data_IF_887015035049
#
_entry.id   IF_887015035049
#
_cell.length_a   1.000
_cell.length_b   1.000
_cell.length_c   1.000
_cell.angle_alpha   90.00
_cell.angle_beta   90.00
_cell.angle_gamma   90.00
#
_symmetry.space_group_name_H-M   'P 1'
#
loop_
_entity.id
_entity.type
_entity.pdbx_description
1 polymer ?
#
# COMPACT_ATOMS: atom_id res chain seq x y z
N UNK A 1 12.46 -1.69 -18.25
CA UNK A 1 13.02 -1.85 -16.57
C UNK A 1 12.54 -3.53 -16.69
N UNK A 2 12.77 -4.20 -15.76
CA UNK A 2 11.90 -5.77 -16.16
C UNK A 2 11.34 -5.61 -14.28
N UNK A 3 9.85 -5.94 -14.81
CA UNK A 3 8.96 -5.89 -13.16
C UNK A 3 9.44 -7.07 -12.79
N UNK A 4 9.13 -8.36 -12.95
CA UNK A 4 9.14 -10.07 -13.12
C UNK A 4 10.81 -10.04 -13.54
N UNK A 5 11.35 -11.17 -13.04
CA UNK A 5 12.54 -12.20 -13.11
C UNK A 5 12.22 -12.73 -14.05
N UNK A 6 11.33 -13.40 -14.89
CA UNK A 6 10.80 -14.30 -15.87
C UNK A 6 9.38 -13.95 -16.49
N UNK A 7 9.21 -15.01 -17.44
CA UNK A 7 7.43 -14.33 -18.30
C UNK A 7 6.83 -15.60 -17.68
N UNK A 8 7.29 -16.94 -16.88
CA UNK A 8 7.15 -17.91 -15.64
C UNK A 8 6.19 -17.41 -14.28
N UNK A 9 7.42 -16.53 -13.93
CA UNK A 9 7.13 -15.42 -12.58
C UNK A 9 5.98 -14.39 -13.15
N UNK A 10 5.90 -13.70 -13.87
CA UNK A 10 4.65 -13.24 -14.14
C UNK A 10 3.23 -13.86 -14.42
N UNK A 11 3.26 -14.78 -15.05
CA UNK A 11 2.06 -15.38 -15.48
C UNK A 11 1.49 -16.24 -13.71
N UNK A 12 2.40 -16.93 -13.38
CA UNK A 12 1.87 -17.07 -12.15
C UNK A 12 1.49 -16.32 -11.35
N UNK A 13 2.19 -15.05 -10.91
CA UNK A 13 1.70 -13.98 -10.15
C UNK A 13 0.37 -13.30 -10.49
N UNK A 14 0.30 -12.81 -11.94
CA UNK A 14 -0.99 -12.30 -12.17
C UNK A 14 -2.42 -13.45 -11.95
N UNK A 15 -1.70 -14.71 -12.17
CA UNK A 15 -2.48 -15.99 -12.49
C UNK A 15 -3.77 -16.11 -10.87
N UNK A 16 -2.60 -15.97 -10.08
CA UNK A 16 -2.88 -15.88 -8.58
C UNK A 16 -3.64 -14.38 -8.07
N UNK A 17 -2.95 -12.81 -8.48
CA UNK A 17 -3.46 -12.16 -8.68
C UNK A 17 -5.18 -12.56 -9.18
N UNK A 18 -5.23 -12.63 -10.17
CA UNK A 18 -7.24 -12.67 -10.85
C UNK A 18 -7.78 -13.75 -9.52
N UNK A 19 -7.10 -14.49 -8.73
CA UNK A 19 -8.14 -15.50 -8.45
C UNK A 19 -7.93 -14.70 -6.61
N UNK A 20 -7.15 -13.82 -6.60
CA UNK A 20 -7.42 -13.16 -5.13
C UNK A 20 -8.88 -11.78 -5.83
N UNK A 21 -8.77 -11.31 -6.71
CA UNK A 21 -9.66 -10.16 -7.42
C UNK A 21 -11.01 -10.62 -7.04
N UNK A 22 -10.74 -12.37 -7.24
CA UNK A 22 -12.68 -12.84 -7.38
C UNK A 22 -13.20 -13.37 -5.93
N UNK A 23 -11.88 -13.20 -5.36
CA UNK A 23 -11.95 -13.26 -3.47
C UNK A 23 -12.55 -12.02 -2.57
N UNK A 24 -12.14 -10.84 -3.49
CA UNK A 24 -12.84 -9.80 -2.94
C UNK A 24 -14.43 -9.56 -2.66
N UNK A 25 -15.36 -10.50 -3.20
CA UNK A 25 -16.47 -11.16 -3.18
C UNK A 25 -17.53 -9.50 -3.05
N UNK A 26 -17.32 -9.04 -4.01
CA UNK A 26 -17.50 -7.58 -4.85
C UNK A 26 -17.37 -7.58 -6.05
N UNK A 27 -18.52 -7.16 -6.97
CA UNK A 27 -17.95 -7.02 -8.29
C UNK A 27 -16.88 -5.86 -8.77
N UNK A 28 -15.92 -6.52 -9.19
CA UNK A 28 -14.84 -5.29 -9.50
C UNK A 28 -14.73 -5.31 -11.07
N UNK A 29 -14.53 -4.32 -11.52
CA UNK A 29 -13.97 -3.88 -12.64
C UNK A 29 -12.84 -3.01 -13.04
N UNK A 30 -11.86 -4.13 -13.64
CA UNK A 30 -10.57 -3.99 -13.83
C UNK A 30 -10.41 -2.57 -15.34
N UNK A 31 -9.43 -1.72 -14.42
CA UNK A 31 -8.94 -0.84 -16.09
C UNK A 31 -7.79 -0.41 -15.90
N UNK A 32 -7.39 0.17 -17.38
CA UNK A 32 -6.23 0.57 -17.26
C UNK A 32 -6.30 2.10 -17.47
N UNK A 33 -5.44 2.95 -17.21
CA UNK A 33 -5.43 4.27 -18.02
C UNK A 33 -3.89 4.52 -18.31
N UNK A 34 -3.81 4.90 -18.97
CA UNK A 34 -2.71 6.35 -19.85
C UNK A 34 -2.08 7.01 -18.11
N UNK A 35 -0.59 6.96 -18.74
CA UNK A 35 -0.27 8.26 -17.93
C UNK A 35 1.04 8.26 -18.52
N UNK A 36 1.95 9.61 -18.85
CA UNK A 36 2.69 9.79 -19.31
C UNK A 36 4.70 8.96 -18.47
N UNK A 37 4.22 8.01 -17.33
CA UNK A 37 5.27 7.44 -17.26
C UNK A 37 5.09 5.72 -17.45
N UNK A 38 3.93 5.26 -18.60
CA UNK A 38 3.46 3.80 -18.91
C UNK A 38 1.59 3.81 -18.43
N UNK A 39 1.06 2.29 -18.81
CA UNK A 39 -0.20 2.41 -18.02
C UNK A 39 -0.10 1.81 -16.71
N UNK A 40 -1.09 2.48 -15.99
CA UNK A 40 -1.48 2.27 -14.76
C UNK A 40 -3.10 1.65 -15.06
N UNK A 41 -2.83 -0.08 -14.31
CA UNK A 41 -4.03 -0.75 -13.68
C UNK A 41 -4.68 -0.35 -12.65
N UNK A 42 -5.75 -0.42 -12.54
CA UNK A 42 -6.60 0.16 -10.87
C UNK A 42 -7.75 -0.93 -11.31
N UNK A 43 -7.93 -1.71 -10.10
CA UNK A 43 -9.32 -2.41 -9.79
C UNK A 43 -10.49 -1.53 -9.27
N UNK A 44 -11.49 -1.36 -10.01
CA UNK A 44 -12.52 -0.88 -9.05
C UNK A 44 -13.60 -1.38 -8.57
N UNK A 45 -14.10 -0.44 -7.41
CA UNK A 45 -15.45 -1.49 -6.90
C UNK A 45 -16.39 -0.46 -6.08
N UNK A 46 -17.37 -0.72 -5.70
CA UNK A 46 -18.24 -0.18 -4.94
C UNK A 46 -19.38 0.75 -5.37
N UNK A 47 -19.98 1.46 -5.10
CA UNK A 47 -20.98 2.98 -5.24
C UNK A 47 -20.77 3.02 -6.73
N UNK A 48 -21.45 3.39 -7.76
CA UNK A 48 -21.56 4.43 -9.19
C UNK A 48 -20.61 5.53 -8.81
N UNK A 49 -21.50 6.61 -7.86
CA UNK A 49 -21.77 7.63 -7.31
C UNK A 49 -21.50 8.00 -5.95
N UNK A 50 -21.04 7.00 -5.23
CA UNK A 50 -20.32 6.87 -3.99
C UNK A 50 -18.94 8.16 -4.22
N UNK A 51 -18.85 8.79 -3.14
CA UNK A 51 -17.27 9.12 -2.68
C UNK A 51 -16.36 8.88 -3.12
N UNK A 52 -14.93 9.41 -3.87
CA UNK A 52 -13.58 8.37 -4.36
C UNK A 52 -13.01 8.21 -3.07
N UNK A 53 -12.67 7.07 -3.24
CA UNK A 53 -11.88 6.64 -2.20
C UNK A 53 -10.19 5.96 -3.24
N UNK A 54 -9.33 6.43 -2.99
CA UNK A 54 -7.82 5.48 -3.79
C UNK A 54 -7.15 5.61 -2.95
N UNK A 55 -6.86 3.84 -3.21
CA UNK A 55 -6.23 2.90 -2.26
C UNK A 55 -4.82 2.69 -2.59
N UNK A 56 -3.44 2.46 -2.21
CA UNK A 56 -2.71 2.42 -2.06
C UNK A 56 -1.58 1.26 -1.36
N UNK A 57 -1.26 -0.19 -2.11
CA UNK A 57 -0.22 -1.18 -1.61
C UNK A 57 1.14 -0.26 -1.43
N UNK A 58 1.93 -1.58 -0.68
CA UNK A 58 2.78 -1.57 -0.09
C UNK A 58 4.20 -1.98 -1.10
N UNK A 59 4.92 -1.68 -0.98
CA UNK A 59 6.48 -2.25 -1.57
C UNK A 59 6.08 -4.21 -1.81
N UNK A 60 6.06 -4.65 -3.13
CA UNK A 60 6.91 -5.53 -3.47
C UNK A 60 5.36 -6.31 -3.13
N UNK A 61 4.33 -5.53 -2.96
CA UNK A 61 2.73 -6.07 -2.75
C UNK A 61 1.39 -5.82 -4.12
N UNK A 62 0.54 -6.38 -4.03
CA UNK A 62 0.20 -5.23 -5.19
C UNK A 62 -1.58 -5.37 -4.82
N UNK A 63 -2.53 -4.18 -4.87
CA UNK A 63 -3.34 -3.87 -4.74
C UNK A 63 -5.07 -5.16 -4.54
N UNK A 64 -4.35 -6.51 -5.42
CA UNK A 64 -5.52 -7.73 -5.33
C UNK A 64 -4.95 -8.44 -3.75
N UNK A 65 -4.05 -8.82 -3.44
CA UNK A 65 -3.80 -8.95 -2.29
C UNK A 65 -3.84 -7.73 -0.95
N UNK A 66 -3.58 -6.65 -1.03
CA UNK A 66 -3.46 -5.42 -0.13
C UNK A 66 -4.80 -5.34 0.29
N UNK A 67 -5.91 -5.30 -0.77
CA UNK A 67 -7.31 -4.95 -0.65
C UNK A 67 -8.24 -6.29 -0.05
N UNK A 68 -7.85 -7.25 -0.29
CA UNK A 68 -8.51 -8.52 -0.21
C UNK A 68 -9.77 -8.41 1.08
N UNK A 69 -9.55 -7.97 2.23
CA UNK A 69 -10.64 -7.96 3.23
C UNK A 69 -10.88 -6.27 3.73
N UNK A 70 -10.74 -5.81 2.42
CA UNK A 70 -11.09 -4.54 2.78
C UNK A 70 -12.20 -3.92 1.42
N UNK A 71 -11.86 -4.80 0.60
CA UNK A 71 -12.95 -4.03 -0.43
C UNK A 71 -14.38 -4.18 -0.56
N UNK A 72 -15.07 -5.32 -0.27
CA UNK A 72 -16.58 -5.62 -0.24
C UNK A 72 -16.56 -4.63 0.74
N UNK A 73 -16.30 -4.59 2.16
CA UNK A 73 -16.65 -3.71 3.40
C UNK A 73 -16.50 -2.05 2.86
N UNK A 74 -15.77 -1.37 2.08
CA UNK A 74 -15.16 -0.27 1.58
C UNK A 74 -15.89 0.43 0.36
N UNK A 75 -16.76 -0.96 -0.38
CA UNK A 75 -17.44 -0.66 -1.70
C UNK A 75 -18.96 -0.52 -1.67
N UNK A 76 -19.50 -0.54 -0.16
CA UNK A 76 -20.99 -0.42 0.61
C UNK A 76 -20.88 1.10 0.61
N UNK A 77 -19.73 2.29 0.89
CA UNK A 77 -19.95 3.45 0.80
C UNK A 77 -19.72 4.01 -0.41
N UNK A 78 -18.17 3.66 -0.38
CA UNK A 78 -17.08 4.40 -1.59
C UNK A 78 -17.52 3.89 -3.20
N UNK A 79 -17.29 4.49 -3.62
CA UNK A 79 -16.73 4.27 -4.85
C UNK A 79 -15.15 3.96 -5.17
N UNK A 80 -14.51 2.81 -4.55
CA UNK A 80 -13.29 2.46 -4.73
C UNK A 80 -12.05 2.06 -5.69
N UNK A 81 -11.31 2.61 -5.72
CA UNK A 81 -10.43 2.47 -6.68
C UNK A 81 -8.61 2.29 -5.92
N UNK A 82 -8.62 0.83 -6.13
CA UNK A 82 -7.56 0.61 -5.84
C UNK A 82 -6.11 0.18 -6.90
N UNK A 83 -5.20 0.86 -6.96
CA UNK A 83 -4.14 1.17 -7.89
C UNK A 83 -3.12 0.50 -7.66
N UNK A 84 -2.75 -0.37 -8.07
CA UNK A 84 -1.42 -1.34 -8.87
C UNK A 84 -0.53 -0.39 -9.51
N UNK A 85 0.44 0.61 -7.76
CA UNK A 85 1.82 1.43 -7.99
C UNK A 85 2.27 0.77 -9.43
N UNK A 86 2.75 2.07 -10.32
CA UNK A 86 3.56 1.83 -11.61
C UNK A 86 4.76 1.01 -10.50
N UNK A 87 5.66 0.08 -11.70
CA UNK A 87 7.05 -0.02 -11.39
C UNK A 87 6.43 -2.03 -10.01
N UNK A 88 5.75 -1.37 -9.35
CA UNK A 88 4.96 -2.47 -8.28
C UNK A 88 4.77 -4.14 -10.00
N UNK A 89 4.61 -5.22 -8.29
CA UNK A 89 4.15 -6.72 -9.30
C UNK A 89 2.80 -6.74 -9.86
N UNK A 90 2.15 -5.68 -10.23
CA UNK A 90 0.66 -5.55 -10.27
C UNK A 90 0.83 -5.69 -11.89
N UNK A 91 -0.23 -5.54 -12.33
CA UNK A 91 -0.70 -5.23 -14.11
C UNK A 91 -0.90 -3.72 -14.11
N UNK A 92 0.24 -3.13 -13.35
CA UNK A 92 0.50 -1.44 -14.44
C UNK A 92 1.96 -1.83 -14.94
N UNK A 93 2.52 -1.14 -16.12
CA UNK A 93 3.25 -1.29 -17.16
C UNK A 93 3.96 0.28 -17.75
N UNK A 94 5.13 0.22 -16.59
CA UNK A 94 6.04 1.22 -16.80
C UNK A 94 6.77 1.50 -18.36
N UNK A 95 6.42 2.73 -18.64
CA UNK A 95 7.23 2.67 -20.01
C UNK A 95 9.12 3.62 -19.38
N UNK A 96 9.72 4.27 -20.82
CA UNK A 96 10.87 4.33 -20.98
C UNK A 96 10.71 6.08 -20.02
N UNK A 97 9.71 6.98 -19.69
CA UNK A 97 10.00 7.93 -18.90
C UNK A 97 10.02 7.70 -17.16
N UNK A 98 9.06 6.56 -17.12
CA UNK A 98 9.50 5.76 -15.65
C UNK A 98 10.83 6.01 -15.04
N UNK A 99 11.94 6.74 -15.13
CA UNK A 99 13.08 7.06 -15.41
C UNK A 99 13.58 7.40 -14.02
N UNK A 100 15.03 8.47 -14.17
CA UNK A 100 15.59 9.01 -12.52
C UNK A 100 14.51 10.57 -12.38
N UNK A 101 13.88 10.49 -13.26
CA UNK A 101 12.86 12.11 -13.51
C UNK A 101 11.62 11.64 -12.74
N UNK A 102 11.01 10.28 -12.86
CA UNK A 102 9.85 9.87 -12.27
C UNK A 102 9.14 10.87 -11.22
N UNK A 103 8.21 11.40 -11.01
CA UNK A 103 7.55 11.99 -9.67
C UNK A 103 6.32 11.17 -9.32
N UNK A 104 6.13 10.69 -7.88
CA UNK A 104 4.87 10.25 -8.14
C UNK A 104 3.77 10.96 -7.76
N UNK A 105 4.00 12.42 -7.49
CA UNK A 105 2.73 13.06 -7.45
C UNK A 105 1.94 13.19 -8.40
N UNK A 106 3.24 13.53 -9.47
CA UNK A 106 2.84 13.84 -11.28
C UNK A 106 1.97 12.38 -11.35
N UNK A 107 2.38 11.07 -11.78
CA UNK A 107 2.03 9.73 -12.04
C UNK A 107 0.65 9.65 -11.44
N UNK A 108 0.09 10.20 -9.70
CA UNK A 108 -1.10 10.00 -9.25
C UNK A 108 -1.93 11.24 -9.96
N UNK A 109 -1.17 12.59 -10.34
CA UNK A 109 -2.38 13.46 -10.80
C UNK A 109 -2.73 13.12 -12.45
N UNK A 110 -2.06 12.42 -13.27
CA UNK A 110 -2.28 11.67 -14.46
C UNK A 110 -3.23 10.63 -14.45
N UNK A 111 -3.16 9.70 -13.19
CA UNK A 111 -4.02 8.65 -12.84
C UNK A 111 -5.42 9.43 -12.79
N UNK A 112 -5.19 10.06 -11.12
CA UNK A 112 -6.76 10.46 -11.06
C UNK A 112 -7.51 11.85 -12.15
N UNK A 113 -6.80 12.55 -12.95
CA UNK A 113 -7.29 12.99 -14.21
C UNK A 113 -7.99 12.58 -15.22
N UNK A 114 -6.67 11.21 -15.65
CA UNK A 114 -7.52 10.15 -16.40
C UNK A 114 -8.93 9.63 -16.09
N UNK A 115 -8.91 9.57 -15.17
CA UNK A 115 -10.61 9.16 -14.11
C UNK A 115 -11.38 10.09 -13.96
N UNK A 116 -11.06 11.43 -14.25
CA UNK A 116 -12.35 12.44 -13.93
C UNK A 116 -12.16 13.21 -12.85
N UNK A 117 -11.04 12.36 -11.97
CA UNK A 117 -11.29 12.57 -9.91
C UNK A 117 -10.56 13.87 -9.69
N UNK A 118 -11.35 15.01 -9.90
CA UNK A 118 -10.78 16.58 -9.14
C UNK A 118 -10.25 15.83 -6.93
N UNK A 119 -11.18 15.74 -6.64
CA UNK A 119 -10.90 15.39 -5.33
C UNK A 119 -11.53 14.30 -4.85
N UNK A 120 -10.30 13.51 -3.89
CA UNK A 120 -10.42 11.94 -3.27
C UNK A 120 -10.19 11.91 -1.98
N UNK A 121 -10.86 10.77 -1.25
CA UNK A 121 -9.84 10.23 -0.02
C UNK A 121 -8.92 9.65 -0.20
N UNK A 122 -7.96 9.16 0.49
CA UNK A 122 -6.86 8.00 0.05
C UNK A 122 -6.90 7.65 1.38
N UNK A 123 -6.19 6.40 1.05
CA UNK A 123 -5.40 5.18 1.93
C UNK A 123 -4.09 4.33 1.66
N UNK A 124 -3.22 3.75 2.00
CA UNK A 124 -2.15 3.56 1.97
C UNK A 124 -1.98 2.45 3.01
N UNK A 125 -0.95 1.92 2.72
CA UNK A 125 -0.24 0.84 3.35
C UNK A 125 1.11 0.91 3.34
N UNK A 126 2.02 0.77 4.00
CA UNK A 126 3.77 0.29 4.19
C UNK A 126 3.92 1.77 3.13
N UNK A 127 4.64 1.67 2.49
CA UNK A 127 4.89 2.69 1.19
C UNK A 127 3.71 3.29 0.39
N UNK A 128 2.29 2.61 0.55
CA UNK A 128 1.77 2.95 0.36
C UNK A 128 0.90 4.52 1.22
N UNK A 129 1.62 4.31 2.08
CA UNK A 129 0.93 5.22 3.38
C UNK A 129 1.98 6.44 3.22
N UNK A 130 3.03 6.32 2.82
CA UNK A 130 4.18 7.25 2.29
C UNK A 130 3.45 7.86 1.47
N UNK A 131 3.18 7.08 -0.15
CA UNK A 131 2.74 7.58 -1.06
C UNK A 131 1.57 8.78 -0.88
N UNK A 132 0.77 8.42 0.16
CA UNK A 132 -0.66 9.64 0.89
C UNK A 132 -0.01 10.68 1.20
N UNK A 133 0.79 10.37 2.13
CA UNK A 133 1.94 11.50 3.07
C UNK A 133 2.10 12.62 1.58
N UNK A 134 2.72 12.23 1.24
CA UNK A 134 3.85 12.82 -0.52
C UNK A 134 2.72 13.43 -0.85
N UNK A 135 1.31 12.73 -1.74
CA UNK A 135 0.47 13.43 -2.57
C UNK A 135 -0.25 14.35 -1.81
N UNK A 136 -0.55 13.86 -0.37
CA UNK A 136 -1.05 15.07 0.76
C UNK A 136 -0.38 16.50 0.74
N UNK A 137 0.96 16.59 0.47
CA UNK A 137 1.96 17.45 0.90
C UNK A 137 1.94 17.79 -0.29
N UNK A 138 2.33 17.15 -1.76
CA UNK A 138 2.07 18.00 -3.16
C UNK A 138 0.72 18.37 -3.94
N UNK A 139 -0.49 17.82 -3.11
CA UNK A 139 -1.81 17.99 -3.70
C UNK A 139 -2.40 18.41 -3.03
N UNK A 140 -3.17 19.27 -1.83
CA UNK A 140 -3.48 20.16 -0.64
C UNK A 140 -4.76 19.81 -0.79
N UNK A 141 -5.20 20.60 -2.06
CA UNK A 141 -6.15 20.82 -2.49
C UNK A 141 -7.18 19.56 -3.18
N UNK A 142 -5.97 18.56 -3.71
CA UNK A 142 -6.76 17.37 -3.83
C UNK A 142 -7.31 16.20 -3.44
N UNK A 143 -6.76 16.68 -2.05
CA UNK A 143 -7.15 15.30 -1.12
C UNK A 143 -7.92 15.87 -0.29
N UNK A 144 -9.40 15.06 0.21
CA UNK A 144 -9.94 15.49 1.21
C UNK A 144 -9.43 15.50 2.90
N UNK A 145 -8.97 13.83 2.60
CA UNK A 145 -9.11 13.37 3.69
C UNK A 145 -7.71 12.05 3.45
N UNK A 146 -7.28 11.86 4.15
CA UNK A 146 -6.14 10.63 4.18
C UNK A 146 -5.60 9.92 5.02
N UNK A 147 -5.55 8.35 5.41
CA UNK A 147 -4.92 7.10 6.13
C UNK A 147 -3.44 6.52 5.60
N UNK A 148 -3.15 6.84 6.69
CA UNK A 148 -1.58 5.85 6.45
C UNK A 148 -1.72 5.14 7.67
N UNK A 149 -1.35 3.65 6.79
CA UNK A 149 -1.34 2.09 7.28
C UNK A 149 0.02 1.92 7.45
N UNK A 150 0.36 1.14 8.75
CA UNK A 150 1.67 0.44 8.60
C UNK A 150 2.47 1.59 8.19
N UNK A 151 2.48 2.79 8.29
CA UNK A 151 3.73 3.88 8.00
C UNK A 151 4.17 4.81 8.96
N UNK A 152 4.71 5.44 9.32
CA UNK A 152 5.15 6.78 9.96
C UNK A 152 5.61 7.90 8.99
N UNK A 153 5.88 9.10 9.56
CA UNK A 153 6.36 10.10 9.31
C UNK A 153 8.20 9.99 8.83
N UNK A 154 8.58 10.35 7.99
CA UNK A 154 10.47 10.41 7.58
C UNK A 154 10.50 11.76 7.97
N UNK A 155 11.48 12.09 8.97
CA UNK A 155 11.60 13.33 9.40
C UNK A 155 13.56 13.14 9.33
N UNK A 156 14.15 14.17 8.77
CA UNK A 156 15.60 14.46 9.38
C UNK A 156 16.53 13.29 8.26
N UNK A 157 17.53 12.90 9.16
CA UNK A 157 18.16 11.83 8.05
C UNK A 157 17.67 10.14 8.55
N UNK A 158 16.95 10.04 7.80
CA UNK A 158 16.33 8.40 7.70
C UNK A 158 17.18 7.53 7.92
N UNK A 159 17.12 6.24 8.79
CA UNK A 159 17.42 5.17 9.14
C UNK A 159 17.51 4.68 7.42
N UNK A 160 18.74 4.24 6.87
CA UNK A 160 19.00 3.54 5.87
C UNK A 160 17.63 2.44 5.51
N UNK A 161 16.90 2.54 4.68
CA UNK A 161 15.40 1.74 4.38
C UNK A 161 15.96 0.48 4.18
N UNK A 162 16.79 0.28 3.38
CA UNK A 162 17.63 -0.86 3.38
C UNK A 162 18.26 -1.97 4.56
N UNK A 163 18.22 -1.45 5.01
CA UNK A 163 19.20 -2.36 6.16
C UNK A 163 18.00 -2.70 7.02
N UNK A 164 16.76 -1.82 7.78
CA UNK A 164 15.53 -2.34 7.67
C UNK A 164 15.11 -3.53 7.30
N UNK A 165 14.62 -2.99 5.97
CA UNK A 165 14.44 -4.58 5.04
C UNK A 165 15.47 -5.63 5.22
N UNK A 166 16.53 -5.86 5.12
CA UNK A 166 17.20 -6.75 5.10
C UNK A 166 17.41 -7.33 6.61
N UNK A 167 17.11 -6.77 7.74
CA UNK A 167 17.20 -7.07 8.99
C UNK A 167 15.50 -7.90 8.91
N UNK A 168 14.69 -7.30 8.59
CA UNK A 168 13.26 -7.93 9.15
C UNK A 168 13.09 -9.00 8.19
N UNK A 169 13.46 -9.02 6.70
CA UNK A 169 13.20 -9.60 5.83
C UNK A 169 13.95 -10.58 5.68
N UNK A 170 14.98 -10.91 6.34
CA UNK A 170 16.06 -11.73 5.83
C UNK A 170 16.00 -12.51 7.24
N UNK A 171 16.07 -14.08 6.59
CA UNK A 171 16.60 -14.79 5.70
C UNK A 171 15.37 -15.43 4.90
N UNK A 172 14.26 -15.28 5.48
CA UNK A 172 12.83 -16.18 4.70
C UNK A 172 12.83 -15.52 3.98
N UNK A 173 12.74 -14.28 2.97
CA UNK A 173 12.50 -13.93 1.79
C UNK A 173 13.35 -14.29 0.57
N UNK A 174 14.49 -14.26 0.72
CA UNK A 174 15.75 -14.49 0.70
C UNK A 174 15.35 -16.26 -0.01
N UNK A 175 15.11 -17.02 0.67
CA UNK A 175 14.88 -18.64 0.35
C UNK A 175 13.47 -18.78 0.53
N UNK A 176 12.26 -18.22 -0.08
CA UNK A 176 11.11 -18.13 0.23
C UNK A 176 10.23 -20.01 -0.11
N UNK A 177 10.74 -20.92 0.84
CA UNK A 177 10.03 -22.21 1.10
C UNK A 177 8.27 -22.26 1.71
N UNK A 178 7.87 -22.51 1.47
CA UNK A 178 6.47 -22.60 2.32
C UNK A 178 6.88 -22.27 3.71
N UNK A 179 7.62 -23.04 4.45
CA UNK A 179 8.22 -23.15 5.96
C UNK A 179 8.41 -21.08 5.99
N UNK A 180 9.26 -20.99 5.37
CA UNK A 180 10.25 -19.81 5.12
C UNK A 180 8.96 -18.50 5.06
N UNK A 181 8.07 -18.81 3.95
CA UNK A 181 7.27 -17.91 3.91
C UNK A 181 6.34 -17.35 5.07
N UNK A 182 5.60 -18.24 5.60
CA UNK A 182 4.40 -19.14 6.74
C UNK A 182 5.46 -18.26 7.96
N UNK A 183 6.88 -18.61 7.91
CA UNK A 183 7.67 -18.00 9.44
C UNK A 183 7.80 -15.86 9.04
N UNK A 184 7.89 -16.04 7.84
CA UNK A 184 8.10 -14.24 7.59
C UNK A 184 7.00 -13.71 7.51
N UNK A 185 5.47 -14.11 7.20
CA UNK A 185 4.07 -13.62 7.70
C UNK A 185 4.12 -13.74 9.17
N UNK A 186 4.53 -14.84 10.43
CA UNK A 186 4.75 -14.44 11.80
C UNK A 186 5.55 -13.37 12.07
N UNK A 187 6.61 -13.13 11.83
CA UNK A 187 7.63 -12.07 12.14
C UNK A 187 6.92 -10.65 11.37
N UNK A 188 6.24 -10.35 10.32
CA UNK A 188 5.64 -9.52 10.12
C UNK A 188 4.00 -9.27 10.38
N UNK A 189 3.34 -10.22 10.97
CA UNK A 189 2.08 -9.87 11.57
C UNK A 189 2.28 -9.91 13.61
N UNK A 190 1.14 -9.64 14.12
CA UNK A 190 1.26 -9.59 15.27
C UNK A 190 0.28 -11.06 15.58
N UNK A 191 -0.88 -10.79 16.25
CA UNK A 191 -1.24 -12.26 17.29
C UNK A 191 -1.86 -12.79 16.32
N UNK A 192 -2.78 -12.16 15.21
CA UNK A 192 -3.71 -12.53 14.46
C UNK A 192 -3.03 -12.57 13.30
N UNK A 193 -1.87 -13.19 13.02
CA UNK A 193 -1.04 -13.95 11.90
C UNK A 193 -1.81 -15.26 11.14
N UNK A 194 -3.03 -15.43 11.36
CA UNK A 194 -3.53 -16.99 11.12
C UNK A 194 -4.74 -16.62 9.77
N UNK A 195 -5.23 -15.00 9.97
CA UNK A 195 -5.80 -14.55 8.79
C UNK A 195 -5.01 -14.30 7.57
N UNK A 196 -3.88 -14.43 7.62
CA UNK A 196 -2.92 -14.48 6.55
C UNK A 196 -2.77 -15.95 5.92
N UNK A 197 -1.96 -16.94 6.85
CA UNK A 197 -1.76 -18.15 7.21
C UNK A 197 -2.59 -19.05 6.76
N UNK A 198 -4.03 -18.83 7.19
CA UNK A 198 -5.02 -20.07 6.82
C UNK A 198 -5.68 -19.84 5.11
N UNK A 199 -5.39 -18.24 4.40
CA UNK A 199 -5.99 -18.51 3.20
C UNK A 199 -4.76 -18.77 2.26
N UNK A 200 -4.46 -19.91 1.38
CA UNK A 200 -3.94 -20.98 1.25
C UNK A 200 -3.49 -20.04 0.00
N UNK A 201 -4.35 -19.54 -0.67
CA UNK A 201 -4.25 -18.49 -1.87
C UNK A 201 -3.44 -17.04 -1.89
N UNK A 202 -3.75 -16.49 -0.31
CA UNK A 202 -2.34 -15.09 -0.04
C UNK A 202 -1.27 -16.01 0.14
N UNK A 203 -1.34 -17.31 0.62
CA UNK A 203 0.40 -17.13 0.92
C UNK A 203 1.12 -18.00 -0.23
N UNK A 204 0.14 -18.60 -1.27
CA UNK A 204 0.70 -18.72 -2.81
C UNK A 204 1.04 -17.56 -3.44
N UNK A 205 -0.03 -16.56 -3.13
CA UNK A 205 0.85 -15.23 -4.07
C UNK A 205 1.47 -14.31 -3.24
N UNK A 206 1.76 -14.29 -2.29
CA UNK A 206 3.15 -13.63 -1.61
C UNK A 206 4.11 -14.73 -1.97
N UNK A 207 3.87 -15.64 -1.98
CA UNK A 207 5.26 -16.84 -1.95
C UNK A 207 5.86 -16.86 -3.58
N UNK A 208 4.73 -16.10 -4.53
CA UNK A 208 5.34 -16.08 -5.93
C UNK A 208 6.24 -14.63 -6.13
N UNK A 209 5.20 -13.36 -5.48
CA UNK A 209 6.05 -11.94 -5.00
C UNK A 209 7.73 -11.89 -4.83
N UNK A 210 7.64 -12.72 -3.44
CA UNK A 210 8.61 -13.22 -3.02
C UNK A 210 10.02 -13.86 -3.84
N UNK A 211 9.47 -14.90 -4.75
CA UNK A 211 10.10 -15.52 -6.09
C UNK A 211 10.41 -14.99 -6.91
N UNK A 212 9.37 -13.99 -7.43
CA UNK A 212 9.13 -13.65 -9.15
C UNK A 212 9.39 -12.52 -9.01
N UNK A 213 8.63 -11.29 -8.38
CA UNK A 213 8.93 -9.89 -8.56
C UNK A 213 10.65 -9.21 -8.47
N UNK A 214 10.75 -8.27 -9.60
CA UNK A 214 12.33 -7.35 -8.95
C UNK A 214 11.61 -6.92 -7.90
N UNK A 215 12.24 -6.32 -7.25
CA UNK A 215 11.88 -4.73 -5.99
C UNK A 215 12.76 -4.16 -6.35
N UNK A 216 13.91 -4.20 -7.62
CA UNK A 216 14.65 -2.75 -8.15
C UNK A 216 13.85 -2.33 -8.99
N UNK A 217 12.64 -3.07 -9.35
CA UNK A 217 11.64 -2.06 -10.67
C UNK A 217 11.01 -0.96 -9.45
N UNK A 218 11.00 -0.88 -8.02
CA UNK A 218 10.52 0.26 -8.01
C UNK A 218 11.39 0.98 -7.19
N UNK A 219 12.52 1.12 -7.29
CA UNK A 219 13.38 1.47 -6.90
C UNK A 219 13.72 3.52 -7.66
N UNK A 220 12.27 3.47 -8.97
CA UNK A 220 12.51 5.19 -9.06
C UNK A 220 11.41 5.96 -8.33
N UNK A 221 10.39 4.92 -7.26
CA UNK A 221 9.79 6.02 -6.19
C UNK A 221 10.83 6.39 -4.95
N UNK A 222 10.61 7.58 -4.65
CA UNK A 222 11.38 8.43 -3.54
C UNK A 222 10.53 8.71 -2.32
N UNK A 223 11.25 8.07 -1.36
CA UNK A 223 11.06 7.82 -0.35
C UNK A 223 11.98 9.46 0.38
N UNK A 224 11.16 10.40 0.53
CA UNK A 224 11.63 11.58 1.23
C UNK A 224 11.31 12.50 2.50
N UNK A 225 12.58 12.80 3.30
CA UNK A 225 12.38 13.75 4.28
C UNK A 225 11.17 14.89 4.41
N UNK A 226 9.94 14.79 5.28
CA UNK A 226 9.27 15.94 5.24
C UNK A 226 9.78 17.01 6.41
N UNK A 227 9.71 18.15 5.77
CA UNK A 227 10.28 19.39 6.75
C UNK A 227 9.17 19.70 7.94
N UNK A 228 9.06 20.75 8.21
CA UNK A 228 8.25 20.84 9.53
C UNK A 228 6.78 21.80 8.67
N UNK A 229 6.74 22.75 8.07
CA UNK A 229 6.11 22.70 7.10
C UNK A 229 4.91 21.67 6.19
N UNK A 230 6.18 21.11 5.77
CA UNK A 230 5.33 19.76 5.29
C UNK A 230 4.21 18.81 5.85
N UNK A 231 5.22 18.79 6.92
CA UNK A 231 4.34 17.92 8.31
C UNK A 231 3.06 18.85 8.60
N UNK A 232 2.77 19.98 8.64
CA UNK A 232 1.65 20.86 8.76
C UNK A 232 0.69 20.67 8.49
N UNK A 233 0.84 20.24 6.67
CA UNK A 233 -0.12 19.74 5.66
C UNK A 233 -0.92 18.68 5.95
N UNK A 234 0.57 17.65 6.30
CA UNK A 234 -0.15 16.19 6.36
C UNK A 234 -0.53 15.82 7.60
N UNK A 235 -0.62 16.74 9.23
CA UNK A 235 -0.86 16.93 10.23
C UNK A 235 -2.47 16.99 10.31
N UNK A 236 -2.89 17.90 8.91
CA UNK A 236 -3.97 18.78 9.07
C UNK A 236 -5.21 17.35 8.31
N UNK A 237 -4.38 16.36 7.31
CA UNK A 237 -5.30 15.81 6.61
C UNK A 237 -4.98 14.46 6.64
N UNK A 238 -4.06 13.97 7.30
CA UNK A 238 -3.68 12.62 7.54
C UNK A 238 -3.83 11.86 9.07
N UNK A 239 -4.35 10.76 9.38
CA UNK A 239 -4.82 9.93 10.28
C UNK A 239 -4.09 8.36 10.18
N UNK A 240 -3.04 8.32 11.05
CA UNK A 240 -1.87 7.51 10.98
C UNK A 240 -2.62 5.79 11.70
N UNK A 241 -2.59 4.90 11.12
CA UNK A 241 -2.82 3.68 12.05
C UNK A 241 -1.80 2.80 12.06
N UNK A 242 -1.31 2.17 13.12
CA UNK A 242 0.02 1.87 13.17
C UNK A 242 -0.04 0.48 14.76
N UNK A 243 0.41 -0.64 13.96
CA UNK A 243 0.63 -1.52 14.95
C UNK A 243 1.86 -1.75 16.11
N UNK A 244 1.39 -1.63 17.47
CA UNK A 244 2.77 -1.90 18.31
C UNK A 244 3.45 -3.00 17.89
N UNK A 245 3.17 -4.31 17.25
CA UNK A 245 4.09 -5.37 17.25
C UNK A 245 4.45 -5.07 15.75
N UNK A 246 4.30 -4.14 15.00
CA UNK A 246 5.13 -4.20 13.71
C UNK A 246 6.34 -3.93 14.19
N UNK A 247 7.51 -4.74 13.26
CA UNK A 247 8.55 -4.44 13.18
C UNK A 247 9.16 -3.39 12.64
N UNK A 248 8.43 -3.11 11.25
CA UNK A 248 9.34 -2.49 10.87
C UNK A 248 8.96 -0.50 11.43
N UNK A 249 7.98 -0.49 12.06
CA UNK A 249 7.31 0.85 12.78
C UNK A 249 7.82 0.51 14.25
N UNK A 250 8.59 -0.69 15.01
CA UNK A 250 9.44 -0.58 16.11
C UNK A 250 10.97 -0.19 15.89
N UNK A 251 11.14 -0.44 14.87
CA UNK A 251 12.72 -0.07 13.91
C UNK A 251 12.71 1.20 13.71
N UNK A 252 11.49 2.02 13.34
CA UNK A 252 11.56 3.52 12.70
C UNK A 252 11.53 4.12 14.16
N UNK A 253 10.86 3.64 15.38
CA UNK A 253 9.99 4.50 16.60
C UNK A 253 9.30 5.52 16.03
N UNK A 254 8.29 4.47 15.12
CA UNK A 254 7.05 5.22 14.70
C UNK A 254 6.39 5.81 15.56
N UNK A 255 5.81 5.02 17.07
CA UNK A 255 5.33 5.80 18.04
C UNK A 255 5.88 7.22 18.29
N UNK A 256 7.02 7.07 19.18
CA UNK A 256 7.51 8.16 19.34
C UNK A 256 7.32 9.25 18.23
N UNK A 257 8.29 8.93 17.19
CA UNK A 257 8.29 10.06 16.32
C UNK A 257 6.88 11.00 15.99
N UNK A 258 5.32 10.04 15.94
CA UNK A 258 4.52 10.45 15.60
C UNK A 258 3.91 11.05 16.69
N UNK A 259 4.21 10.77 18.22
CA UNK A 259 3.70 11.62 18.91
C UNK A 259 4.69 13.18 19.12
N UNK A 260 5.68 12.80 18.90
CA UNK A 260 6.43 14.17 18.89
C UNK A 260 6.24 15.22 18.11
N UNK A 261 5.68 15.29 17.28
CA UNK A 261 5.47 15.94 16.39
C UNK A 261 3.44 15.81 15.95
N UNK A 262 3.38 15.63 17.16
CA UNK A 262 1.35 15.43 17.25
C UNK A 262 0.95 14.87 16.57
N UNK A 263 0.91 14.18 15.68
CA UNK A 263 0.04 13.43 14.46
C UNK A 263 -1.04 12.87 14.76
N UNK A 264 -1.99 12.57 14.54
CA UNK A 264 -3.04 11.95 14.78
C UNK A 264 -2.81 10.29 14.22
N UNK A 265 -2.74 9.92 15.45
CA UNK A 265 -2.34 8.65 15.32
C UNK A 265 -3.32 7.72 15.84
N UNK A 266 -3.57 6.51 15.70
CA UNK A 266 -4.18 4.94 17.06
C UNK A 266 -2.84 4.13 16.55
N UNK A 267 -3.01 3.60 17.91
CA UNK A 267 -2.00 2.70 18.63
C UNK A 267 -2.59 1.47 18.56
N UNK A 268 -2.18 0.02 17.96
CA UNK A 268 -3.10 -1.05 17.92
C UNK A 268 -1.97 -2.65 18.50
N UNK A 269 -2.33 -2.37 20.31
CA UNK A 269 -1.80 -3.46 20.72
C UNK A 269 -1.78 -4.72 20.06
N UNK A 270 -0.53 -5.81 20.37
CA UNK A 270 -0.19 -7.16 19.24
C UNK A 270 -0.49 -6.96 17.98
N UNK A 271 -0.71 -6.04 17.43
CA UNK A 271 -0.85 -5.85 15.41
C UNK A 271 0.66 -5.63 15.16
N UNK A 272 0.38 -6.40 14.07
CA UNK A 272 1.55 -6.31 12.86
C UNK A 272 1.47 -4.91 11.90
N UNK A 273 2.10 -5.42 11.02
CA UNK A 273 2.40 -4.62 9.39
C UNK A 273 1.37 -5.28 8.55
N UNK A 274 0.67 -6.02 8.68
CA UNK A 274 -0.40 -6.41 7.88
C UNK A 274 -1.50 -6.05 8.67
N UNK A 275 -1.84 -4.72 9.55
CA UNK A 275 -2.63 -4.46 10.39
C UNK A 275 -4.27 -4.47 9.21
N UNK A 276 -4.51 -3.96 8.32
CA UNK A 276 -5.70 -4.08 7.12
C UNK A 276 -5.84 -5.30 7.22
N UNK A 277 -5.22 -6.87 6.91
CA UNK A 277 -5.38 -7.68 7.19
C UNK A 277 -5.57 -8.36 8.47
N UNK A 278 -4.83 -8.19 9.64
CA UNK A 278 -4.98 -8.15 10.94
C UNK A 278 -5.85 -8.02 12.13
N UNK A 279 -6.62 -7.11 11.16
CA UNK A 279 -7.80 -6.24 12.24
C UNK A 279 -9.02 -5.80 11.15
N UNK A 280 -9.03 -6.23 9.63
CA UNK A 280 -9.72 -5.82 9.14
C UNK A 280 -10.81 -5.11 9.40
N UNK A 281 -12.13 -5.81 10.16
CA UNK A 281 -13.21 -5.18 10.66
C UNK A 281 -13.51 -3.59 11.34
N UNK A 282 -12.05 -4.14 12.31
CA UNK A 282 -11.79 -2.60 13.11
C UNK A 282 -11.18 -1.18 11.62
N UNK A 283 -10.24 -1.77 10.94
CA UNK A 283 -9.93 -0.72 10.21
C UNK A 283 -10.76 -0.44 9.25
N UNK A 284 -11.86 -1.11 8.67
CA UNK A 284 -13.07 -0.85 7.90
C UNK A 284 -13.73 -0.04 8.02
N UNK A 285 -14.15 0.12 9.51
CA UNK A 285 -15.36 1.02 10.45
C UNK A 285 -14.32 2.36 10.75
N UNK A 286 -13.11 1.60 10.64
CA UNK A 286 -12.15 3.23 11.16
C UNK A 286 -11.71 4.19 9.58
N UNK A 287 -12.09 3.37 8.77
CA UNK A 287 -11.32 3.75 7.04
C UNK A 287 -13.17 4.65 6.72
N UNK A 288 -14.29 4.12 7.26
CA UNK A 288 -15.71 4.47 7.00
C UNK A 288 -15.69 5.63 7.33
N UNK A 289 -15.62 5.95 8.98
CA UNK A 289 -16.25 6.52 9.76
C UNK A 289 -15.13 7.60 9.49
N UNK A 290 -14.17 7.71 9.75
CA UNK A 290 -12.68 8.98 9.44
C UNK A 290 -13.22 9.95 7.55
N UNK A 291 -14.09 9.00 6.75
CA UNK A 291 -14.21 9.40 5.39
C UNK A 291 -15.58 9.93 5.20
N UNK A 292 -16.36 9.28 6.04
CA UNK A 292 -17.77 10.30 6.39
C UNK A 292 -17.21 11.62 6.88
N UNK A 293 -16.56 11.65 7.48
CA UNK A 293 -17.10 12.84 8.54
C UNK A 293 -16.55 14.30 7.49
#
# INVERSE_FOLDING_TARGET
MKIYKSKKAEERILSTYDALIREWNVPVTQTVVDTRYGTTHINICGKHDGPPLVLFHGVGDDSALMWIYNAAKLSEEFRVYAIDTIGGPGKSKPNENYNKSFDDAIWIDDVLNSLGLEKVSIAGVSYGGHLTQYYCYMRPDKVIRAICMAASIEVGKSSNPLIAMIRILFPEALFPSDKNVRKLIRKLCGDNFEVFTDNQLLVEHFTYLLKGFNNMAMGRHKVGSFTEEQLDIIRDKCLFLVGEADPFMKLGRAKELLNSYKMRAKFFPKVGHAINHEIADEINSILIDYFKE
#
